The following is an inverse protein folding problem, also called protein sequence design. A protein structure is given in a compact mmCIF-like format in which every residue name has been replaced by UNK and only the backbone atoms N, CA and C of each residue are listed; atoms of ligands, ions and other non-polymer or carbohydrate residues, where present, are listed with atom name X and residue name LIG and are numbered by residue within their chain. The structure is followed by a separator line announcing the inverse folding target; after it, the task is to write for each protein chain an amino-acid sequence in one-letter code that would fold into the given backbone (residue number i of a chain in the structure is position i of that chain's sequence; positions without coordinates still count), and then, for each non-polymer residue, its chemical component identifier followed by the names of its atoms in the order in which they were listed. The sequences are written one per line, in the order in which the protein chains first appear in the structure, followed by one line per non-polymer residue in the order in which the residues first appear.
data_IF_571978245100
#
_entry.id   IF_571978245100
#
_cell.length_a   1.000
_cell.length_b   1.000
_cell.length_c   1.000
_cell.angle_alpha   90.00
_cell.angle_beta   90.00
_cell.angle_gamma   90.00
#
_symmetry.space_group_name_H-M   'P 1'
#
loop_
_entity.id
_entity.type
_entity.pdbx_description
1 polymer ?
#
# COMPACT_ATOMS: atom_id res chain seq x y z
N UNK A 1 -10.44 -7.68 -14.72
CA UNK A 1 -9.21 -7.71 -15.76
C UNK A 1 -8.34 -7.81 -15.09
N UNK A 2 -7.73 -6.73 -14.15
CA UNK A 2 -6.18 -6.83 -13.48
C UNK A 2 -6.72 -7.45 -12.07
N UNK A 3 -7.99 -7.79 -11.22
CA UNK A 3 -8.33 -8.37 -10.38
C UNK A 3 -8.49 -10.20 -10.39
N UNK A 4 -8.31 -10.54 -12.17
CA UNK A 4 -7.88 -11.87 -12.42
C UNK A 4 -6.71 -12.33 -13.10
N UNK A 5 -5.52 -10.95 -13.01
CA UNK A 5 -4.47 -10.99 -13.12
C UNK A 5 -3.45 -11.62 -11.92
N UNK A 6 -4.16 -10.60 -10.61
CA UNK A 6 -3.52 -10.58 -9.21
C UNK A 6 -4.74 -11.05 -8.41
N UNK A 7 -5.02 -12.33 -8.55
CA UNK A 7 -6.49 -13.09 -7.98
C UNK A 7 -6.47 -13.20 -6.51
N UNK A 8 -5.40 -13.60 -5.82
CA UNK A 8 -5.70 -12.95 -4.35
C UNK A 8 -6.34 -11.78 -3.75
N UNK A 9 -5.73 -10.71 -4.40
CA UNK A 9 -6.46 -9.64 -4.18
C UNK A 9 -7.85 -9.31 -3.88
N UNK A 10 -8.58 -10.47 -4.68
CA UNK A 10 -9.95 -10.44 -4.61
C UNK A 10 -10.63 -11.75 -3.85
N UNK A 11 -10.33 -11.85 -2.51
CA UNK A 11 -10.31 -12.71 -1.62
C UNK A 11 -10.53 -12.46 -0.02
N UNK A 12 -10.38 -13.26 0.92
CA UNK A 12 -10.34 -13.17 2.03
C UNK A 12 -8.85 -13.86 2.56
N UNK A 13 -8.15 -13.55 3.73
CA UNK A 13 -7.03 -15.01 4.45
C UNK A 13 -7.93 -15.73 4.88
N UNK A 14 -8.28 -16.83 5.30
CA UNK A 14 -8.79 -18.18 5.78
C UNK A 14 -8.01 -19.23 5.82
N UNK A 15 -8.27 -19.50 7.45
CA UNK A 15 -7.55 -20.66 7.34
C UNK A 15 -7.41 -22.10 6.49
N UNK A 16 -6.39 -22.52 6.42
CA UNK A 16 -6.20 -23.57 5.64
C UNK A 16 -6.46 -24.93 6.60
N UNK A 17 -6.02 -26.23 5.59
CA UNK A 17 -6.72 -27.57 6.41
C UNK A 17 -5.04 -27.68 7.15
N UNK A 18 -4.27 -27.26 6.82
CA UNK A 18 -3.10 -27.63 7.49
C UNK A 18 -2.38 -26.71 8.66
N UNK A 19 -3.07 -25.89 9.61
CA UNK A 19 -3.21 -25.29 10.78
C UNK A 19 -2.86 -23.89 10.59
N UNK A 20 -2.47 -23.70 8.70
CA UNK A 20 -2.11 -22.22 8.14
C UNK A 20 -3.25 -21.17 7.54
N UNK A 21 -2.48 -20.03 6.78
CA UNK A 21 -3.95 -19.58 6.16
C UNK A 21 -3.10 -19.17 4.67
N UNK A 22 -4.14 -19.30 4.30
CA UNK A 22 -4.25 -19.05 2.68
C UNK A 22 -5.45 -18.00 2.08
N UNK A 23 -4.76 -17.52 0.89
CA UNK A 23 -5.29 -16.84 0.29
C UNK A 23 -6.89 -17.48 -0.36
N UNK A 24 -8.50 -16.97 0.19
CA UNK A 24 -9.28 -18.16 -0.50
C UNK A 24 -10.15 -17.13 -1.44
N UNK A 25 -10.19 -17.38 -2.41
CA UNK A 25 -11.30 -16.67 -3.48
C UNK A 25 -12.34 -17.41 -3.63
N UNK A 26 -13.52 -17.33 -3.46
CA UNK A 26 -14.98 -17.97 -3.54
C UNK A 26 -15.48 -17.40 -5.08
N UNK A 27 -16.45 -17.95 -5.26
CA UNK A 27 -16.91 -17.68 -7.27
C UNK A 27 -17.54 -16.10 -6.79
N UNK A 28 -18.61 -15.83 -5.71
CA UNK A 28 -19.20 -14.50 -5.29
C UNK A 28 -18.10 -13.76 -4.67
N UNK A 29 -16.76 -14.43 -4.57
CA UNK A 29 -15.78 -13.21 -3.74
C UNK A 29 -15.99 -11.68 -4.82
N UNK A 30 -16.09 -10.62 -4.19
CA UNK A 30 -16.00 -9.27 -4.93
C UNK A 30 -14.67 -8.68 -4.15
N UNK A 31 -14.15 -7.41 -4.67
CA UNK A 31 -13.74 -6.06 -4.03
C UNK A 31 -14.41 -5.18 -3.59
N UNK A 32 -14.17 -4.27 -2.40
CA UNK A 32 -15.17 -3.09 -2.16
C UNK A 32 -14.51 -2.15 -3.20
N UNK A 33 -15.90 -1.53 -3.46
CA UNK A 33 -15.29 -0.10 -4.96
C UNK A 33 -16.29 1.03 -4.32
N UNK A 34 -15.28 2.13 -3.33
CA UNK A 34 -16.10 3.13 -2.86
C UNK A 34 -15.91 4.56 -4.19
N UNK A 35 -17.15 4.69 -4.13
CA UNK A 35 -17.23 6.12 -4.89
C UNK A 35 -17.66 7.00 -3.50
N UNK A 36 -17.08 8.19 -3.22
CA UNK A 36 -17.28 9.23 -2.93
C UNK A 36 -17.36 10.39 -3.59
N UNK A 37 -18.49 11.85 -3.88
CA UNK A 37 -18.59 12.88 -4.16
C UNK A 37 -18.06 14.18 -3.16
N UNK A 38 -17.15 14.90 -3.63
CA UNK A 38 -16.72 15.83 -2.44
C UNK A 38 -16.54 17.17 -3.11
N UNK A 39 -16.79 17.56 -4.29
CA UNK A 39 -16.56 18.19 -5.38
C UNK A 39 -17.93 19.05 -5.95
N UNK A 40 -19.18 18.39 -5.10
CA UNK A 40 -20.52 19.41 -5.57
C UNK A 40 -20.28 20.94 -4.45
N UNK A 41 -20.46 21.84 -5.46
CA UNK A 41 -20.91 23.06 -5.23
C UNK A 41 -22.10 23.40 -4.43
N UNK A 42 -23.35 22.63 -4.65
CA UNK A 42 -24.46 22.97 -4.14
C UNK A 42 -24.58 22.71 -2.36
N UNK A 43 -23.61 22.33 -1.99
CA UNK A 43 -23.80 21.84 -0.08
C UNK A 43 -22.94 23.17 0.17
N UNK A 44 -23.78 24.09 0.90
CA UNK A 44 -23.10 25.23 1.58
C UNK A 44 -22.67 24.56 2.78
N UNK A 45 -23.19 23.29 3.05
CA UNK A 45 -21.34 22.84 4.11
C UNK A 45 -20.35 22.35 3.62
N UNK A 46 -20.07 22.55 1.98
CA UNK A 46 -19.19 22.00 1.61
C UNK A 46 -17.42 22.86 1.26
N UNK A 47 -18.01 24.46 2.38
CA UNK A 47 -16.68 24.94 2.53
C UNK A 47 -15.66 24.23 2.48
N UNK A 48 -15.73 23.24 3.74
CA UNK A 48 -14.50 22.45 4.29
C UNK A 48 -13.81 21.27 3.49
N UNK A 49 -14.65 21.52 2.04
CA UNK A 49 -14.06 20.46 0.69
C UNK A 49 -12.46 20.74 0.34
N UNK A 50 -11.76 20.07 0.83
CA UNK A 50 -10.39 20.02 0.65
C UNK A 50 -10.16 19.80 -1.06
N UNK A 51 -9.29 20.42 -1.88
CA UNK A 51 -9.47 20.30 -3.38
C UNK A 51 -7.63 20.09 -3.62
N UNK A 52 -7.88 20.01 -4.85
CA UNK A 52 -6.35 19.55 -5.34
C UNK A 52 -5.23 20.32 -4.77
N UNK A 53 -5.55 21.21 -5.44
CA UNK A 53 -4.54 22.92 -5.24
C UNK A 53 -4.68 22.99 -3.28
N UNK A 54 -5.40 22.95 -2.54
CA UNK A 54 -5.37 22.98 -1.20
C UNK A 54 -4.06 21.87 -0.70
N UNK A 55 -4.35 20.59 -1.04
CA UNK A 55 -3.02 19.42 -1.25
C UNK A 55 -1.81 20.01 -1.35
N UNK A 56 -2.19 20.42 -2.68
CA UNK A 56 -0.58 21.11 -3.64
C UNK A 56 0.15 22.03 -2.52
N UNK A 57 -0.90 23.10 -2.41
CA UNK A 57 -0.23 24.27 -1.55
C UNK A 57 0.37 23.94 0.44
N UNK A 58 -0.10 23.10 0.59
CA UNK A 58 0.35 22.19 1.54
C UNK A 58 1.99 21.05 1.32
N UNK A 59 1.74 21.72 0.09
CA UNK A 59 3.15 20.44 0.29
C UNK A 59 2.95 18.71 -0.03
N UNK A 60 1.51 18.12 -0.09
CA UNK A 60 1.10 17.43 -0.22
C UNK A 60 1.39 16.31 1.00
N UNK A 61 1.32 17.26 2.65
CA UNK A 61 1.41 17.07 3.86
C UNK A 61 0.26 15.93 4.03
N UNK A 62 0.27 14.90 4.66
CA UNK A 62 -0.79 13.78 5.14
C UNK A 62 -1.88 14.89 5.98
N UNK A 63 -1.27 15.53 6.82
CA UNK A 63 -2.49 16.47 8.17
C UNK A 63 -3.39 16.90 7.66
N UNK A 64 -3.12 17.68 6.12
CA UNK A 64 -3.99 18.17 5.08
C UNK A 64 -5.47 17.96 5.09
N UNK A 65 -5.25 16.37 5.41
CA UNK A 65 -6.07 15.85 4.46
C UNK A 65 -7.14 15.96 6.08
N UNK A 66 -6.92 15.60 6.89
CA UNK A 66 -7.94 15.35 8.69
C UNK A 66 -7.77 14.03 9.03
N UNK A 67 -8.83 13.95 8.99
CA UNK A 67 -9.42 12.61 9.79
C UNK A 67 -9.44 11.43 8.78
N UNK A 68 -8.01 10.44 8.20
CA UNK A 68 -8.32 10.02 7.58
C UNK A 68 -9.18 8.35 7.31
N UNK A 69 -10.27 8.20 8.14
CA UNK A 69 -11.31 7.40 7.83
C UNK A 69 -11.85 8.24 6.87
N UNK A 70 -12.14 9.53 6.58
CA UNK A 70 -12.75 9.92 5.61
C UNK A 70 -12.30 9.70 4.34
N UNK A 71 -11.03 8.79 4.06
CA UNK A 71 -9.86 8.69 2.82
C UNK A 71 -10.26 7.37 2.78
N UNK A 72 -10.33 6.20 4.10
CA UNK A 72 -10.13 4.63 3.77
C UNK A 72 -11.67 4.43 3.51
N UNK A 73 -11.44 3.02 3.63
CA UNK A 73 -12.33 2.41 3.41
C UNK A 73 -12.41 1.35 4.43
N UNK A 74 -13.38 1.10 5.39
CA UNK A 74 -13.90 0.35 6.95
C UNK A 74 -14.41 -1.11 6.06
N UNK A 75 -13.54 -1.78 6.42
CA UNK A 75 -13.28 -2.16 7.84
C UNK A 75 -11.41 -2.26 7.40
N UNK A 76 -10.79 -1.85 6.19
CA UNK A 76 -9.79 -1.57 6.09
C UNK A 76 -8.66 -0.43 7.02
N UNK A 77 -8.01 -1.76 7.77
CA UNK A 77 -7.15 -0.46 8.94
C UNK A 77 -5.39 -1.10 9.15
N UNK A 78 -5.11 -0.76 9.84
CA UNK A 78 -3.75 -0.59 10.50
C UNK A 78 -3.65 -2.41 10.60
N UNK A 79 -2.76 -3.21 10.09
CA UNK A 79 -2.33 -4.45 10.41
C UNK A 79 -2.16 -5.17 11.59
N UNK A 80 -1.76 -4.37 12.67
CA UNK A 80 -1.77 -4.70 14.29
C UNK A 80 -3.24 -4.70 14.97
N UNK A 81 -4.51 -4.13 14.29
CA UNK A 81 -5.58 -3.98 14.88
C UNK A 81 -6.23 -5.29 14.82
N UNK A 82 -7.01 -5.82 15.53
CA UNK A 82 -7.91 -7.27 15.34
C UNK A 82 -8.44 -7.17 14.22
N UNK A 83 -8.96 -6.36 13.48
CA UNK A 83 -10.33 -6.51 12.50
C UNK A 83 -8.68 -7.27 11.10
N UNK A 84 -7.95 -7.01 10.97
CA UNK A 84 -6.40 -7.18 10.22
C UNK A 84 -5.91 -8.71 10.51
N UNK A 85 -6.38 -9.09 11.96
CA UNK A 85 -6.23 -10.46 12.04
C UNK A 85 -6.12 -11.60 11.30
N UNK A 86 -5.61 -12.44 10.38
CA UNK A 86 -5.71 -14.04 9.91
C UNK A 86 -7.24 -15.06 10.47
N UNK A 87 -7.37 -14.59 11.86
CA UNK A 87 -8.30 -14.92 12.55
C UNK A 87 -9.43 -14.55 12.25
N UNK A 88 -9.66 -13.81 11.85
CA UNK A 88 -11.04 -12.65 11.83
C UNK A 88 -11.16 -12.50 10.26
N UNK A 89 -10.72 -12.82 9.50
CA UNK A 89 -11.03 -13.71 8.06
C UNK A 89 -11.07 -12.28 7.05
N UNK A 90 -9.70 -11.04 7.48
CA UNK A 90 -9.69 -10.03 6.44
C UNK A 90 -9.61 -10.09 5.26
N UNK A 91 -10.88 -9.06 4.56
CA UNK A 91 -10.85 -9.41 3.50
C UNK A 91 -9.19 -8.56 2.52
N UNK A 92 -8.97 -8.77 1.39
CA UNK A 92 -7.11 -8.82 1.03
C UNK A 92 -6.91 -7.46 0.35
N UNK A 93 -8.16 -6.86 -0.43
CA UNK A 93 -8.33 -5.41 -0.88
C UNK A 93 -9.52 -5.20 -0.85
N UNK A 94 -8.97 -3.08 -1.01
CA UNK A 94 -10.53 -2.53 -1.01
C UNK A 94 -10.09 -1.41 -1.88
N UNK A 95 -10.79 -0.76 -2.44
CA UNK A 95 -10.39 0.60 -3.47
C UNK A 95 -11.71 1.82 -3.10
N UNK A 96 -10.87 3.32 -3.22
CA UNK A 96 -12.06 4.25 -2.92
C UNK A 96 -11.22 4.93 -3.95
N UNK A 97 -12.80 5.84 -4.95
CA UNK A 97 -12.25 6.84 -5.10
C UNK A 97 -13.27 8.20 -5.11
N UNK A 98 -12.46 9.20 -4.57
CA UNK A 98 -12.64 10.38 -3.68
C UNK A 98 -12.83 11.11 -5.21
N UNK A 99 -13.58 11.77 -5.36
CA UNK A 99 -13.70 12.97 -6.16
C UNK A 99 -13.57 14.26 -5.43
N UNK A 100 -12.56 14.85 -5.76
CA UNK A 100 -12.65 16.35 -4.99
C UNK A 100 -12.47 17.55 -5.58
N UNK A 101 -12.75 18.96 -5.49
CA UNK A 101 -12.62 19.71 -6.26
C UNK A 101 -11.29 19.74 -7.08
N UNK A 102 -10.94 19.78 -8.63
CA UNK A 102 -9.98 20.01 -9.04
C UNK A 102 -8.96 18.37 -9.37
N UNK A 103 -10.11 17.44 -8.94
CA UNK A 103 -9.24 15.87 -9.73
C UNK A 103 -9.71 14.92 -8.93
N UNK A 104 -9.00 13.62 -8.17
CA UNK A 104 -9.32 12.74 -7.76
C UNK A 104 -8.64 12.13 -6.85
N UNK A 105 -8.75 11.33 -5.66
CA UNK A 105 -8.14 10.66 -4.98
C UNK A 105 -8.37 9.61 -4.83
N UNK A 106 -7.36 8.74 -5.00
CA UNK A 106 -7.71 6.95 -5.49
C UNK A 106 -6.93 6.57 -4.58
N UNK A 107 -7.60 5.79 -3.69
CA UNK A 107 -7.04 4.86 -2.71
C UNK A 107 -6.97 3.47 -2.54
N UNK A 108 -6.09 2.76 -2.84
CA UNK A 108 -5.84 1.55 -2.57
C UNK A 108 -5.36 0.54 -1.53
N UNK A 109 -6.26 0.26 -0.57
CA UNK A 109 -5.96 -0.75 0.42
C UNK A 109 -5.69 -1.92 0.08
N UNK A 110 -4.70 -2.82 0.77
CA UNK A 110 -4.26 -3.97 0.70
C UNK A 110 -3.87 -4.59 1.63
N UNK A 111 -4.01 -5.90 2.15
CA UNK A 111 -3.49 -6.44 3.55
C UNK A 111 -1.89 -6.79 3.22
N UNK A 112 -1.07 -6.55 4.10
CA UNK A 112 0.12 -6.20 4.04
C UNK A 112 0.60 -7.88 3.60
N UNK A 113 0.14 -9.01 4.16
CA UNK A 113 0.56 -10.61 3.48
C UNK A 113 0.13 -10.65 2.29
N UNK A 114 -0.52 -9.48 1.65
CA UNK A 114 -0.35 -9.96 0.52
C UNK A 114 0.55 -9.20 -0.86
N UNK A 115 0.90 -8.61 -0.42
CA UNK A 115 2.40 -7.89 -1.02
C UNK A 115 2.84 -7.00 -0.21
N UNK A 116 4.60 -7.08 -0.64
CA UNK A 116 5.33 -5.93 -0.09
C UNK A 116 5.05 -4.33 -1.30
N UNK A 117 5.59 -3.21 -0.95
CA UNK A 117 5.07 -2.37 -2.11
C UNK A 117 6.15 -1.94 -3.39
N UNK A 118 6.60 -3.02 -3.77
CA UNK A 118 6.92 -3.57 -5.05
C UNK A 118 5.78 -4.16 -5.76
N UNK A 119 4.98 -5.26 -5.31
CA UNK A 119 3.99 -6.34 -5.74
C UNK A 119 2.91 -4.62 -5.63
N UNK A 120 2.21 -4.06 -4.47
CA UNK A 120 1.34 -2.81 -4.51
C UNK A 120 1.59 -2.06 -6.20
N UNK A 121 2.99 -1.39 -6.06
CA UNK A 121 3.53 -0.69 -7.17
C UNK A 121 3.23 -1.60 -8.49
N UNK A 122 3.78 -2.57 -8.86
CA UNK A 122 3.17 -3.33 -10.05
C UNK A 122 2.23 -3.19 -10.49
N UNK A 123 1.42 -3.92 -9.23
CA UNK A 123 -0.42 -3.78 -9.66
C UNK A 123 -0.83 -2.66 -9.93
N UNK A 124 -0.67 -1.62 -9.27
CA UNK A 124 -0.83 0.03 -9.78
C UNK A 124 -0.48 -0.02 -11.52
N UNK A 125 0.74 -0.02 -11.16
CA UNK A 125 0.93 0.18 -12.95
C UNK A 125 0.31 -0.69 -13.93
N UNK A 126 -0.17 -2.08 -13.68
CA UNK A 126 -0.38 -3.02 -14.33
C UNK A 126 -2.28 -2.38 -14.54
N UNK A 127 -2.46 -2.41 -13.16
CA UNK A 127 -3.98 -1.53 -13.32
C UNK A 127 -4.25 -0.01 -14.51
N UNK A 128 -3.34 0.46 -13.92
CA UNK A 128 -3.35 2.05 -14.91
C UNK A 128 -3.56 1.61 -16.59
N UNK A 129 -2.47 0.50 -16.85
CA UNK A 129 -2.05 0.18 -18.14
C UNK A 129 -3.44 -0.99 -18.73
N UNK A 130 -4.12 -1.22 -18.27
CA UNK A 130 -5.45 -1.88 -18.28
C UNK A 130 -6.35 -1.33 -18.61
N UNK A 131 -6.42 0.21 -17.98
CA UNK A 131 -7.65 1.13 -17.62
C UNK A 131 -7.58 1.98 -18.91
N UNK A 132 -5.79 2.31 -19.16
CA UNK A 132 -5.62 2.36 -20.39
C UNK A 132 -6.19 2.04 -21.83
N UNK A 133 -5.53 0.72 -21.64
CA UNK A 133 -6.00 -0.35 -22.83
C UNK A 133 -7.49 -0.22 -22.99
N UNK A 134 -8.74 -0.35 -22.32
CA UNK A 134 -10.06 0.46 -22.50
C UNK A 134 -10.42 1.23 -22.72
N UNK A 135 -9.63 2.66 -22.29
CA UNK A 135 -10.33 3.61 -22.57
C UNK A 135 -9.88 3.59 -23.91
N UNK A 136 -8.24 3.47 -24.16
CA UNK A 136 -8.31 3.89 -25.85
C UNK A 136 -8.23 2.50 -27.00
N UNK A 137 -8.80 1.73 -26.32
CA UNK A 137 -9.39 0.51 -27.14
C UNK A 137 -8.30 -0.02 -27.90
N UNK A 138 -6.91 0.01 -27.43
CA UNK A 138 -5.35 -0.47 -27.73
C UNK A 138 -5.55 -2.08 -27.36
N UNK A 139 -4.47 -2.49 -27.44
CA UNK A 139 -3.94 -3.78 -27.14
C UNK A 139 -3.42 -3.86 -25.82
N UNK A 140 -4.00 -5.24 -24.77
CA UNK A 140 -4.02 -4.78 -23.33
C UNK A 140 -2.39 -5.22 -23.18
N UNK A 141 -2.37 -4.77 -22.01
CA UNK A 141 -1.21 -4.98 -21.66
C UNK A 141 -0.74 -6.43 -21.06
N UNK A 142 0.74 -6.75 -21.93
CA UNK A 142 1.30 -8.98 -21.05
C UNK A 142 0.90 -8.46 -19.90
N UNK A 143 0.76 -10.12 -19.59
CA UNK A 143 0.73 -10.80 -17.99
C UNK A 143 1.48 -11.55 -18.14
N UNK A 144 2.74 -11.15 -17.15
CA UNK A 144 3.29 -12.61 -17.26
C UNK A 144 2.86 -13.95 -15.55
N UNK A 145 2.48 -14.96 -16.28
CA UNK A 145 2.16 -15.52 -15.72
C UNK A 145 2.84 -16.18 -14.34
N UNK A 146 4.04 -16.13 -14.41
CA UNK A 146 5.19 -16.85 -13.19
C UNK A 146 4.93 -15.36 -12.39
N UNK A 147 4.43 -14.31 -12.58
CA UNK A 147 3.82 -13.83 -11.05
C UNK A 147 3.13 -14.27 -10.12
N UNK A 148 2.29 -15.32 -10.86
CA UNK A 148 1.61 -15.89 -9.80
C UNK A 148 2.05 -17.36 -9.41
N UNK A 149 3.60 -17.70 -9.44
CA UNK A 149 4.50 -19.06 -9.06
C UNK A 149 5.39 -18.36 -7.43
N UNK A 150 4.69 -18.65 -6.61
CA UNK A 150 4.75 -18.42 -5.55
C UNK A 150 5.97 -19.41 -4.89
N UNK A 151 6.35 -20.70 -5.37
CA UNK A 151 7.35 -21.46 -5.33
C UNK A 151 8.81 -20.91 -5.17
N UNK A 152 8.79 -19.79 -6.05
CA UNK A 152 10.02 -18.83 -6.17
C UNK A 152 10.14 -18.09 -4.38
N UNK A 153 9.14 -17.81 -3.78
CA UNK A 153 9.56 -17.02 -2.82
C UNK A 153 8.72 -17.85 -1.23
N UNK A 154 8.50 -18.64 -1.73
CA UNK A 154 8.27 -19.98 -0.51
C UNK A 154 9.28 -20.55 -0.12
N UNK A 155 9.56 -20.89 1.14
CA UNK A 155 10.33 -22.28 1.41
C UNK A 155 9.33 -23.04 2.08
N UNK A 156 10.28 -24.57 1.89
CA UNK A 156 9.69 -25.65 2.24
C UNK A 156 9.20 -25.50 4.07
N UNK A 157 8.51 -26.09 4.34
CA UNK A 157 7.42 -25.66 5.57
C UNK A 157 8.68 -26.62 6.35
N UNK A 158 8.97 -25.95 7.95
CA UNK A 158 9.82 -26.63 8.88
C UNK A 158 8.58 -27.75 9.34
N UNK A 159 9.55 -28.74 9.71
CA UNK A 159 8.55 -30.37 10.37
C UNK A 159 8.16 -29.58 11.16
N UNK A 160 7.37 -29.86 11.89
CA UNK A 160 6.81 -29.39 13.28
C UNK A 160 7.65 -29.63 14.25
N UNK A 161 8.40 -30.53 14.76
CA UNK A 161 9.40 -31.06 15.30
C UNK A 161 10.51 -30.47 15.27
N UNK A 162 10.39 -29.23 14.49
CA UNK A 162 11.79 -28.28 14.32
C UNK A 162 11.28 -27.03 14.31
N UNK A 163 9.64 -26.87 14.48
CA UNK A 163 9.24 -25.55 15.26
C UNK A 163 9.49 -24.92 16.34
N UNK A 164 9.73 -23.31 16.54
CA UNK A 164 9.92 -23.11 17.60
C UNK A 164 8.68 -22.39 18.00
N UNK A 165 8.52 -21.68 18.78
CA UNK A 165 7.96 -20.73 19.24
C UNK A 165 8.48 -19.41 19.38
N UNK A 166 8.17 -18.38 18.52
CA UNK A 166 8.63 -17.54 18.29
C UNK A 166 8.64 -16.11 19.17
N UNK A 167 9.43 -15.06 19.69
CA UNK A 167 9.23 -14.16 20.64
C UNK A 167 8.08 -13.91 20.25
N UNK A 168 7.27 -13.75 21.61
CA UNK A 168 5.84 -12.69 21.78
C UNK A 168 6.06 -11.28 21.24
N UNK A 169 4.84 -11.10 20.94
CA UNK A 169 4.49 -9.54 20.10
C UNK A 169 5.30 -8.31 20.74
N UNK A 170 6.58 -7.21 20.41
CA UNK A 170 6.57 -6.58 21.29
C UNK A 170 5.56 -5.54 21.37
N UNK A 171 5.12 -5.34 22.90
CA UNK A 171 4.55 -4.46 23.59
C UNK A 171 4.95 -3.11 23.57
N UNK A 172 4.35 -1.98 23.59
CA UNK A 172 4.79 -0.40 23.59
C UNK A 172 5.16 -0.20 25.41
N UNK A 173 6.32 0.45 24.83
CA UNK A 173 6.95 0.54 26.22
C UNK A 173 6.43 1.55 27.08
N UNK A 174 6.71 1.61 28.19
CA UNK A 174 5.90 2.42 29.58
C UNK A 174 6.50 4.37 28.86
N UNK A 175 7.54 3.99 28.52
CA UNK A 175 8.58 5.60 28.32
C UNK A 175 8.25 5.87 26.93
N UNK A 176 6.94 5.10 26.13
CA UNK A 176 6.68 5.68 24.60
C UNK A 176 5.65 6.67 25.03
N UNK A 177 6.52 8.34 24.32
CA UNK A 177 5.68 9.84 24.40
C UNK A 177 4.84 9.92 23.18
N UNK A 178 4.10 10.73 23.64
CA UNK A 178 3.22 10.81 22.00
C UNK A 178 4.57 11.26 20.38
N UNK A 179 3.98 10.97 19.74
CA UNK A 179 5.26 10.64 18.11
C UNK A 179 4.29 11.52 17.13
N UNK A 180 4.57 12.24 16.37
CA UNK A 180 3.59 12.54 15.07
C UNK A 180 4.79 12.28 13.74
N UNK A 181 4.24 12.27 12.70
CA UNK A 181 4.89 11.97 11.47
C UNK A 181 4.83 13.16 10.39
N UNK A 182 6.07 13.10 10.19
CA UNK A 182 6.21 14.81 9.22
C UNK A 182 6.93 14.23 8.08
N UNK A 183 6.91 15.18 7.10
CA UNK A 183 6.92 14.51 5.28
C UNK A 183 8.11 15.37 5.12
N UNK A 184 9.46 15.15 5.18
CA UNK A 184 10.38 15.65 4.57
C UNK A 184 10.66 15.66 3.27
N UNK A 185 10.79 16.62 2.44
CA UNK A 185 11.13 16.41 1.20
C UNK A 185 12.96 17.04 1.42
N UNK A 186 13.56 16.13 -0.23
CA UNK A 186 14.40 16.41 -0.15
C UNK A 186 14.86 16.86 -1.37
N UNK A 187 15.25 18.02 -2.21
CA UNK A 187 15.05 18.10 -3.80
C UNK A 187 16.44 17.06 -4.20
N UNK A 188 16.35 17.00 -5.78
CA UNK A 188 17.22 16.23 -6.46
C UNK A 188 18.62 16.64 -6.25
N UNK A 189 18.63 18.26 -6.19
CA UNK A 189 19.84 18.81 -6.11
C UNK A 189 20.88 18.34 -4.76
N UNK A 190 20.05 18.55 -3.23
CA UNK A 190 20.71 18.28 -2.77
C UNK A 190 20.81 17.01 -2.06
N UNK A 191 19.95 15.66 -3.04
CA UNK A 191 20.05 14.53 -3.03
C UNK A 191 21.88 14.31 -3.77
N UNK A 192 21.83 15.04 -4.82
CA UNK A 192 23.28 14.94 -5.21
C UNK A 192 24.47 15.04 -4.52
N UNK A 193 24.40 16.36 -4.22
CA UNK A 193 25.35 16.63 -3.36
C UNK A 193 25.91 16.13 -1.93
N UNK A 194 24.52 15.45 -1.04
CA UNK A 194 24.79 14.53 -0.37
C UNK A 194 25.21 13.38 -0.94
N UNK A 195 24.43 12.52 -1.87
CA UNK A 195 25.37 11.63 -2.27
C UNK A 195 27.29 12.22 -2.25
N UNK A 196 27.49 13.14 -3.20
CA UNK A 196 28.87 13.63 -3.59
C UNK A 196 29.93 13.87 -2.02
N UNK A 197 29.19 14.23 -1.35
CA UNK A 197 29.69 14.17 -0.39
C UNK A 197 30.04 13.19 0.86
N UNK A 198 29.09 12.19 0.50
CA UNK A 198 29.31 10.56 1.24
C UNK A 198 29.73 9.66 -0.07
N UNK A 199 30.08 9.72 -0.72
CA UNK A 199 31.02 9.02 -1.98
C UNK A 199 32.31 8.68 -1.59
N UNK A 200 32.32 7.17 -1.01
CA UNK A 200 33.75 6.75 -0.67
C UNK A 200 35.03 7.13 -1.91
N UNK A 201 35.93 7.77 -1.11
CA UNK A 201 37.05 7.89 -1.86
C UNK A 201 38.16 7.32 -1.94
N UNK A 202 38.42 6.31 -1.02
CA UNK A 202 39.74 5.68 -1.07
C UNK A 202 39.83 3.65 -1.45
N UNK A 203 38.57 3.44 -1.88
CA UNK A 203 38.32 2.16 -1.58
C UNK A 203 37.74 1.61 -3.58
N UNK A 204 37.09 2.49 -4.54
CA UNK A 204 36.41 2.41 -4.99
C UNK A 204 34.61 1.89 -5.22
N UNK A 205 34.52 1.75 -3.59
CA UNK A 205 33.05 1.23 -3.33
C UNK A 205 32.19 2.43 -3.49
N UNK A 206 30.81 1.89 -3.84
CA UNK A 206 29.81 2.23 -4.40
C UNK A 206 28.70 2.39 -3.48
N UNK A 207 28.12 4.02 -3.50
CA UNK A 207 27.20 3.95 -2.75
C UNK A 207 25.61 4.38 -3.25
N UNK A 208 24.39 4.32 -3.32
CA UNK A 208 23.12 4.76 -3.56
C UNK A 208 22.86 5.99 -3.27
N UNK A 209 22.13 7.09 -3.93
CA UNK A 209 21.63 8.24 -3.20
C UNK A 209 20.82 7.30 -1.77
N UNK A 210 19.85 6.19 -1.70
CA UNK A 210 19.32 5.80 -0.98
C UNK A 210 20.25 5.83 0.26
N UNK A 211 21.34 5.05 0.08
CA UNK A 211 22.20 4.94 1.25
C UNK A 211 22.92 6.19 1.83
N UNK A 212 23.36 7.41 1.10
CA UNK A 212 23.49 8.60 1.22
C UNK A 212 22.52 9.10 2.09
N UNK A 213 21.14 9.20 1.72
CA UNK A 213 20.17 9.75 1.83
C UNK A 213 19.87 8.76 4.05
N UNK A 214 19.97 8.01 3.47
CA UNK A 214 19.43 6.65 4.56
C UNK A 214 20.50 7.02 5.95
N UNK A 215 21.77 7.18 5.63
CA UNK A 215 22.92 7.41 6.76
C UNK A 215 22.57 9.02 7.03
N UNK A 216 22.05 9.71 6.16
CA UNK A 216 21.72 11.01 6.94
C UNK A 216 21.05 11.38 8.23
N UNK A 217 20.05 10.39 7.91
CA UNK A 217 18.77 10.73 9.01
C UNK A 217 19.18 10.10 10.27
#
# INVERSE_FOLDING_TARGET
MTLSQARHLCGSIEKDSDEGYSFAKKRDSTVHFHVQWMDSLDNEKNSDCLSFDDIREANYRTSVLGDIKRWSVHPMTYGEKPEARPENHPVVASYKANFIRGGLMFIMHHHHYSNDVMGWAGLTHQLAENCSSIMYKTERPPWDISCLDLSRLTKPDVPVEKRVDGPPKPEKHSDHIPAEMLLFHLPKSKAAELKRLAYPTEDGSWISTYDAFSAFI
#
